data_IF_550771073859
#
_entry.id   IF_550771073859
#
_cell.length_a   1.000
_cell.length_b   1.000
_cell.length_c   1.000
_cell.angle_alpha   90.00
_cell.angle_beta   90.00
_cell.angle_gamma   90.00
#
_symmetry.space_group_name_H-M   'P 1'
#
loop_
_entity.id
_entity.type
_entity.pdbx_description
1 polymer ?
#
# COMPACT_ATOMS: atom_id res chain seq x y z
N UNK A 1 -11.34 -3.87 -39.21
CA UNK A 1 -12.28 -2.71 -39.45
C UNK A 1 -13.63 -3.66 -40.21
N UNK A 2 -14.79 -3.39 -40.56
CA UNK A 2 -15.32 -2.43 -40.36
C UNK A 2 -16.49 -2.16 -39.70
N UNK A 3 -16.38 -0.56 -39.05
CA UNK A 3 -17.59 -0.26 -38.33
C UNK A 3 -19.35 0.23 -38.99
N UNK A 4 -20.21 -0.42 -38.20
CA UNK A 4 -21.11 0.07 -39.02
C UNK A 4 -22.25 0.92 -37.52
N UNK A 5 -22.17 1.85 -37.62
CA UNK A 5 -23.32 2.48 -36.72
C UNK A 5 -24.43 2.73 -36.38
N UNK A 6 -25.11 2.63 -35.24
CA UNK A 6 -26.39 3.10 -34.47
C UNK A 6 -27.34 3.23 -35.66
N UNK A 7 -28.51 2.27 -35.02
CA UNK A 7 -29.59 3.26 -35.14
C UNK A 7 -30.90 2.65 -34.33
N UNK A 8 -31.87 3.69 -33.46
CA UNK A 8 -32.87 2.98 -32.76
C UNK A 8 -33.10 2.19 -31.43
N UNK A 9 -33.09 2.59 -30.30
CA UNK A 9 -34.45 3.68 -29.92
C UNK A 9 -35.92 3.10 -30.74
N UNK A 10 -36.32 2.27 -30.10
CA UNK A 10 -37.94 2.15 -30.09
C UNK A 10 -38.09 1.42 -28.77
N UNK A 11 -39.23 2.52 -28.17
CA UNK A 11 -40.12 1.72 -27.16
C UNK A 11 -40.36 0.43 -26.95
N UNK A 12 -40.56 -0.39 -26.06
CA UNK A 12 -42.24 -0.53 -25.79
C UNK A 12 -42.28 -2.08 -24.89
N UNK A 13 -43.10 -2.21 -23.89
CA UNK A 13 -42.77 -3.08 -22.32
C UNK A 13 -42.59 -4.29 -22.89
N UNK A 14 -41.61 -4.77 -21.68
CA UNK A 14 -41.49 -6.05 -21.60
C UNK A 14 -41.61 -6.10 -20.36
N UNK A 15 -42.28 -6.29 -19.35
CA UNK A 15 -42.16 -6.64 -18.15
C UNK A 15 -42.39 -8.28 -17.89
N UNK A 16 -41.04 -8.85 -18.02
CA UNK A 16 -41.21 -10.07 -18.29
C UNK A 16 -39.44 -10.23 -17.31
N UNK A 17 -39.50 -10.86 -16.05
CA UNK A 17 -38.44 -11.39 -15.31
C UNK A 17 -37.20 -11.71 -15.89
N UNK A 18 -36.30 -10.50 -16.11
CA UNK A 18 -34.97 -11.02 -15.91
C UNK A 18 -34.01 -10.85 -14.45
N UNK A 19 -33.45 -11.73 -13.83
CA UNK A 19 -32.84 -11.85 -12.66
C UNK A 19 -32.13 -10.54 -12.86
N UNK A 20 -32.34 -9.52 -11.36
CA UNK A 20 -31.42 -8.31 -11.62
C UNK A 20 -30.29 -9.06 -11.26
N UNK A 21 -29.53 -9.42 -11.71
CA UNK A 21 -27.98 -9.55 -11.66
C UNK A 21 -27.23 -7.90 -11.66
N UNK A 22 -27.94 -7.45 -9.68
CA UNK A 22 -26.65 -6.77 -9.17
C UNK A 22 -25.43 -7.61 -9.59
N UNK A 23 -24.89 -7.04 -10.45
CA UNK A 23 -23.64 -6.80 -10.47
C UNK A 23 -23.03 -5.71 -9.18
N UNK A 24 -23.07 -6.46 -7.86
CA UNK A 24 -22.64 -6.07 -6.77
C UNK A 24 -20.83 -6.20 -7.47
N UNK A 25 -20.55 -5.08 -7.66
CA UNK A 25 -19.55 -4.50 -7.95
C UNK A 25 -19.03 -4.17 -5.87
N UNK A 26 -17.80 -5.60 -6.26
CA UNK A 26 -17.13 -5.82 -4.57
C UNK A 26 -17.03 -4.20 -5.16
N UNK A 27 -17.52 -2.84 -4.44
CA UNK A 27 -16.85 -2.07 -3.73
C UNK A 27 -15.45 -2.21 -3.19
N UNK A 28 -14.43 -1.96 -4.25
CA UNK A 28 -12.90 -2.48 -3.23
C UNK A 28 -12.80 -1.36 -2.45
N UNK A 29 -13.00 -2.23 -1.22
CA UNK A 29 -13.06 -1.03 0.10
C UNK A 29 -12.35 -0.18 0.04
N UNK A 30 -13.62 1.34 0.33
CA UNK A 30 -13.26 2.44 0.08
C UNK A 30 -11.69 2.99 0.75
N UNK A 31 -10.46 2.65 0.56
CA UNK A 31 -9.56 3.13 0.90
C UNK A 31 -9.43 4.88 0.12
N UNK A 32 -9.58 5.61 0.99
CA UNK A 32 -9.87 7.30 0.20
C UNK A 32 -8.69 7.50 -1.08
N UNK A 33 -9.12 8.55 -2.00
CA UNK A 33 -8.21 9.01 -2.68
C UNK A 33 -7.08 8.78 -2.80
N UNK A 34 -6.37 9.08 -1.65
CA UNK A 34 -4.88 9.32 -1.43
C UNK A 34 -4.03 7.92 -1.48
N UNK A 35 -4.89 6.79 -1.14
CA UNK A 35 -4.52 5.44 -0.63
C UNK A 35 -3.83 4.44 -2.36
N UNK A 36 -4.60 4.83 -3.35
CA UNK A 36 -4.00 4.17 -4.28
C UNK A 36 -2.92 4.62 -5.03
N UNK A 37 -2.65 6.42 -4.50
CA UNK A 37 -1.15 6.68 -5.03
C UNK A 37 -0.09 6.16 -3.91
N UNK A 38 -0.53 5.88 -2.85
CA UNK A 38 0.46 5.24 -1.94
C UNK A 38 0.88 3.40 -2.33
N UNK A 39 -0.05 2.88 -2.52
CA UNK A 39 -0.21 1.48 -3.29
C UNK A 39 1.00 1.58 -3.85
N UNK A 40 0.86 2.25 -5.45
CA UNK A 40 1.37 2.79 -6.18
C UNK A 40 3.23 3.27 -6.14
N UNK A 41 3.24 4.34 -5.38
CA UNK A 41 4.78 4.57 -4.68
C UNK A 41 5.20 3.52 -3.89
N UNK A 42 4.72 2.65 -2.87
CA UNK A 42 5.21 1.22 -2.22
C UNK A 42 5.71 0.45 -3.56
N UNK A 43 4.86 -0.05 -4.55
CA UNK A 43 5.41 -0.35 -5.74
C UNK A 43 6.49 -0.25 -6.39
N UNK A 44 6.75 1.56 -6.82
CA UNK A 44 7.91 2.13 -7.44
C UNK A 44 9.05 1.92 -6.18
N UNK A 45 8.85 1.77 -4.98
CA UNK A 45 9.85 1.74 -3.74
C UNK A 45 10.60 0.06 -3.76
N UNK A 46 9.93 -0.85 -4.39
CA UNK A 46 10.18 -2.44 -4.35
C UNK A 46 11.30 -2.39 -5.49
N UNK A 47 10.50 -1.63 -6.91
CA UNK A 47 11.42 -1.78 -8.00
C UNK A 47 12.54 -1.02 -7.91
N UNK A 48 12.76 0.04 -6.82
CA UNK A 48 14.55 1.25 -6.87
C UNK A 48 14.85 -0.15 -5.81
N UNK A 49 14.64 -0.58 -4.87
CA UNK A 49 15.12 -1.49 -4.11
C UNK A 49 15.75 -2.93 -5.25
N UNK A 50 15.14 -3.51 -5.70
CA UNK A 50 15.05 -4.40 -6.67
C UNK A 50 16.77 -3.56 -7.92
N UNK A 51 16.78 -2.59 -7.80
CA UNK A 51 17.36 -2.04 -8.62
C UNK A 51 18.79 -1.51 -8.07
N UNK A 52 18.78 -1.56 -6.87
CA UNK A 52 20.10 -1.23 -5.64
C UNK A 52 20.20 0.11 -5.47
N UNK A 53 18.58 0.98 -5.74
CA UNK A 53 18.75 2.16 -5.44
C UNK A 53 18.16 2.89 -3.97
N UNK A 54 19.08 2.63 -3.21
CA UNK A 54 18.46 2.35 -1.69
C UNK A 54 17.89 3.94 -1.16
N UNK A 55 18.60 5.06 -1.82
CA UNK A 55 18.45 6.86 -1.78
C UNK A 55 16.84 7.09 -1.93
N UNK A 56 16.87 6.64 -3.20
CA UNK A 56 15.32 6.66 -3.67
C UNK A 56 14.59 5.69 -3.47
N UNK A 57 14.72 4.93 -2.95
CA UNK A 57 13.84 3.49 -2.23
C UNK A 57 13.30 3.82 -1.33
N UNK A 58 14.25 4.61 -0.30
CA UNK A 58 13.44 5.32 0.90
C UNK A 58 13.34 6.24 1.10
N UNK A 59 13.03 7.44 0.03
CA UNK A 59 12.30 8.22 -0.11
C UNK A 59 10.55 8.19 -0.68
N UNK A 60 11.16 7.18 -1.72
CA UNK A 60 9.16 6.67 -1.80
C UNK A 60 8.96 5.38 -0.86
N UNK A 61 9.66 5.06 0.06
CA UNK A 61 8.97 4.02 1.24
C UNK A 61 8.74 5.24 2.58
N UNK A 62 9.48 6.56 2.36
CA UNK A 62 9.02 7.47 3.69
C UNK A 62 7.39 8.20 3.06
N UNK A 63 7.56 8.51 1.78
CA UNK A 63 6.39 8.77 0.95
C UNK A 63 5.10 8.22 1.40
N UNK A 64 5.43 6.88 1.24
CA UNK A 64 3.70 5.69 1.27
C UNK A 64 3.64 5.58 2.44
N UNK A 65 5.20 5.58 3.37
CA UNK A 65 4.56 5.63 4.76
C UNK A 65 3.53 6.87 5.68
N UNK A 66 4.12 8.31 4.97
CA UNK A 66 3.20 9.15 5.33
C UNK A 66 2.33 9.54 4.99
N UNK A 67 1.45 8.81 3.45
CA UNK A 67 0.35 8.65 3.31
C UNK A 67 -0.29 7.66 4.19
N UNK A 68 0.32 6.93 5.35
CA UNK A 68 -0.45 5.97 6.44
C UNK A 68 0.36 4.72 5.50
N UNK A 69 0.77 3.88 4.64
CA UNK A 69 1.14 2.50 3.82
C UNK A 69 0.97 1.80 5.03
N UNK A 70 0.55 0.80 5.55
CA UNK A 70 1.37 0.29 6.78
C UNK A 70 2.37 -0.93 6.21
N UNK A 71 2.21 -1.41 4.79
CA UNK A 71 3.63 -2.04 4.54
C UNK A 71 4.61 -1.58 4.34
N UNK A 72 4.43 0.14 4.22
CA UNK A 72 5.44 0.83 3.78
C UNK A 72 6.61 1.10 5.08
N UNK A 73 5.39 1.26 6.38
CA UNK A 73 5.89 1.58 7.15
C UNK A 73 6.62 0.68 7.84
N UNK A 74 6.57 -0.82 8.03
CA UNK A 74 6.96 -2.20 8.24
C UNK A 74 8.29 -2.22 7.50
N UNK A 75 8.26 -1.69 6.41
CA UNK A 75 9.74 -1.96 5.12
C UNK A 75 10.09 -0.95 5.70
N UNK A 76 10.35 0.24 6.01
CA UNK A 76 11.06 1.60 6.44
C UNK A 76 11.68 0.99 8.19
N UNK A 77 11.05 0.46 8.69
CA UNK A 77 11.46 -0.28 10.18
C UNK A 77 12.26 -1.26 9.53
N UNK A 78 12.22 -2.01 8.81
CA UNK A 78 13.26 -3.17 8.20
C UNK A 78 14.34 -2.51 7.67
N UNK A 79 14.48 -1.89 7.06
CA UNK A 79 15.92 -0.95 6.73
C UNK A 79 16.47 -0.22 7.75
N UNK A 80 16.01 0.33 8.53
CA UNK A 80 16.27 1.27 9.72
C UNK A 80 17.01 -0.08 10.68
N UNK A 81 16.12 -1.24 11.15
CA UNK A 81 16.65 -2.41 11.93
C UNK A 81 18.21 -3.01 11.02
N UNK A 82 18.46 -3.01 9.98
CA UNK A 82 19.05 -4.00 9.51
C UNK A 82 20.45 -2.71 8.96
N UNK A 83 19.90 -2.02 8.61
CA UNK A 83 21.34 -0.42 8.14
C UNK A 83 21.36 -1.24 6.84
N UNK A 84 20.51 -1.56 5.87
CA UNK A 84 20.30 -1.78 4.57
C UNK A 84 20.97 -0.80 3.58
N UNK A 85 21.98 -0.71 2.73
CA UNK A 85 22.93 0.08 1.69
C UNK A 85 23.27 1.38 2.58
N UNK A 86 23.05 2.42 2.05
CA UNK A 86 23.79 3.81 2.81
C UNK A 86 23.06 4.09 3.72
N UNK A 87 22.07 3.29 4.92
CA UNK A 87 21.39 3.99 5.62
C UNK A 87 22.31 3.16 7.01
N UNK A 88 22.18 4.31 7.55
CA UNK A 88 22.75 3.39 9.22
C UNK A 88 21.91 3.07 9.90
N UNK A 89 21.92 2.13 10.86
CA UNK A 89 21.55 1.32 11.61
C UNK A 89 20.95 2.04 12.88
N UNK A 90 19.46 2.25 12.89
CA UNK A 90 18.61 2.99 13.80
C UNK A 90 17.69 2.05 14.69
N UNK A 91 17.82 1.16 15.70
CA UNK A 91 16.76 0.78 16.30
C UNK A 91 15.33 1.50 16.87
N UNK A 92 15.88 2.70 17.19
CA UNK A 92 14.98 3.62 17.92
C UNK A 92 13.95 3.92 16.82
N UNK A 93 14.38 4.55 15.66
CA UNK A 93 13.86 5.44 14.45
C UNK A 93 13.21 3.74 13.99
N UNK A 94 13.16 2.64 13.70
CA UNK A 94 12.48 1.25 13.43
C UNK A 94 12.01 1.20 14.21
N UNK A 95 11.68 0.92 15.58
CA UNK A 95 10.56 0.80 16.68
C UNK A 95 8.98 1.79 16.37
N UNK A 96 9.82 3.31 16.55
CA UNK A 96 8.65 3.64 16.32
C UNK A 96 7.86 3.75 14.83
N UNK A 97 8.26 3.43 13.68
CA UNK A 97 7.66 2.70 12.70
C UNK A 97 7.03 1.60 12.69
N UNK A 98 7.50 0.32 13.82
CA UNK A 98 6.67 -0.80 13.61
C UNK A 98 5.82 -0.52 14.58
N UNK A 99 5.50 0.38 15.92
CA UNK A 99 4.44 0.90 16.21
C UNK A 99 3.62 1.36 15.66
N UNK A 100 3.80 2.34 14.71
CA UNK A 100 2.87 3.21 13.88
C UNK A 100 2.43 1.76 12.47
N UNK A 101 3.03 0.79 12.45
CA UNK A 101 2.59 -0.37 11.69
C UNK A 101 1.38 -1.36 12.54
N UNK A 102 1.90 -1.53 13.43
CA UNK A 102 1.29 -2.16 14.65
C UNK A 102 -0.15 -1.68 15.03
N UNK A 103 0.09 -0.39 14.79
CA UNK A 103 -1.65 0.61 15.05
C UNK A 103 -2.20 0.64 14.19
N UNK A 104 -2.03 -0.03 12.79
CA UNK A 104 -2.49 0.17 11.63
C UNK A 104 -3.13 -1.72 11.65
N UNK A 105 -3.06 -2.60 12.72
CA UNK A 105 -2.73 -4.27 12.41
C UNK A 105 -1.88 -4.52 11.63
N UNK A 106 -1.42 -4.14 11.19
CA UNK A 106 0.20 -4.92 10.03
C UNK A 106 1.08 -5.62 11.26
N UNK A 107 1.57 -6.88 10.55
CA UNK A 107 2.42 -7.85 11.76
C UNK A 107 3.39 -7.34 11.46
N UNK A 108 3.89 -6.81 13.04
CA UNK A 108 5.55 -6.58 13.01
C UNK A 108 5.69 -7.07 14.20
N UNK A 109 7.40 -7.30 14.15
CA UNK A 109 7.92 -7.58 15.57
C UNK A 109 7.84 -6.89 16.79
N UNK A 110 7.85 -7.43 18.01
CA UNK A 110 7.92 -6.74 19.20
C UNK A 110 8.39 -6.03 19.55
N UNK A 111 8.91 -4.80 20.03
CA UNK A 111 10.21 -3.77 20.90
C UNK A 111 11.19 -4.75 21.32
N UNK A 112 10.79 -5.83 22.21
CA UNK A 112 11.02 -6.81 22.83
C UNK A 112 12.36 -7.62 22.16
N UNK A 113 12.21 -7.51 21.11
CA UNK A 113 13.07 -8.73 19.61
C UNK A 113 14.15 -7.85 19.26
N UNK A 114 14.50 -7.00 19.62
CA UNK A 114 15.66 -5.89 19.33
C UNK A 114 16.79 -6.03 20.28
N UNK A 115 17.60 -5.73 20.07
CA UNK A 115 19.08 -5.77 20.53
C UNK A 115 19.04 -4.22 20.82
N UNK A 116 19.72 -3.79 22.11
CA UNK A 116 19.70 -2.56 22.28
C UNK A 116 18.98 -1.83 23.20
N UNK A 117 17.80 -2.27 22.94
CA UNK A 117 16.15 -1.48 23.43
C UNK A 117 16.41 -1.76 24.90
N UNK A 118 16.96 -0.76 25.78
CA UNK A 118 17.09 -1.12 27.31
C UNK A 118 15.96 -0.38 27.99
N UNK A 119 15.23 -1.92 28.63
CA UNK A 119 13.98 -1.92 29.43
C UNK A 119 14.07 -1.28 30.78
N UNK A 120 13.78 0.47 30.73
CA UNK A 120 13.89 0.72 32.39
C UNK A 120 12.91 -0.51 32.98
#
# INVERSE_FOLDING_TARGET
MPNKNLCCAALLGFAILLPTQSWSQATPPTSLPGSWLAEGRYGDARELERAGKWSAAMQAYHDAAANGHGQAQKRLAEIYNNGQGDVQRDYETSLRWYQRARAQGIEAPQPFTYPGVRRR
#
